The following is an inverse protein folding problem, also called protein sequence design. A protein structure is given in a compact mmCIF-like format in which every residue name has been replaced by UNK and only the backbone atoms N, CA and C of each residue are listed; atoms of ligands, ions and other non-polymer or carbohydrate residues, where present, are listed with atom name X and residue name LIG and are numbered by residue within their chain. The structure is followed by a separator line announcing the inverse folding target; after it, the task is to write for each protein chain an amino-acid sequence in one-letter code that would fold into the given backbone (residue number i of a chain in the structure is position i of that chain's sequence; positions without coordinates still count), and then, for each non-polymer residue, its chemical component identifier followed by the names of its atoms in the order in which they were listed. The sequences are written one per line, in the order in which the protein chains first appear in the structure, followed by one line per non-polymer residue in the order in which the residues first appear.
data_IF_205378785704
#
_entry.id   IF_205378785704
#
_cell.length_a   1.000
_cell.length_b   1.000
_cell.length_c   1.000
_cell.angle_alpha   90.00
_cell.angle_beta   90.00
_cell.angle_gamma   90.00
#
_symmetry.space_group_name_H-M   'P 1'
#
loop_
_entity.id
_entity.type
_entity.pdbx_description
1 polymer ?
#
# COMPACT_ATOMS: atom_id res chain seq x y z
N UNK A 1 13.23 5.09 -14.76
CA UNK A 1 11.81 4.93 -14.86
C UNK A 1 11.43 3.25 -13.61
N UNK A 2 10.87 3.84 -13.48
CA UNK A 2 10.08 2.94 -12.03
C UNK A 2 9.26 2.09 -13.29
N UNK A 3 10.06 0.70 -13.39
CA UNK A 3 9.32 -0.22 -13.95
C UNK A 3 8.38 -0.73 -12.92
N UNK A 4 7.17 -0.67 -13.73
CA UNK A 4 5.98 -0.98 -13.57
C UNK A 4 6.13 -2.38 -12.56
N UNK A 5 6.63 -2.91 -11.57
CA UNK A 5 6.56 -4.26 -10.99
C UNK A 5 4.78 -4.15 -10.38
N UNK A 6 4.07 -5.46 -10.87
CA UNK A 6 3.15 -5.77 -10.44
C UNK A 6 2.96 -6.33 -9.04
N UNK A 7 3.62 -5.95 -7.95
CA UNK A 7 3.47 -5.57 -6.53
C UNK A 7 2.91 -5.03 -6.03
N UNK A 8 2.60 -5.18 -4.82
CA UNK A 8 2.52 -4.85 -3.60
C UNK A 8 3.14 -3.52 -3.08
N UNK A 9 2.69 -2.19 -3.21
CA UNK A 9 3.80 -0.98 -2.44
C UNK A 9 3.16 -1.23 -0.84
N UNK A 10 4.65 -1.17 0.06
CA UNK A 10 4.85 -1.28 1.09
C UNK A 10 4.89 -0.31 1.91
N UNK A 11 4.58 0.67 2.44
CA UNK A 11 5.37 1.71 3.76
C UNK A 11 5.09 1.20 4.72
N UNK A 12 6.89 0.69 5.05
CA UNK A 12 7.50 0.74 6.18
C UNK A 12 7.95 1.27 7.17
N UNK A 13 7.00 1.43 8.15
CA UNK A 13 7.37 2.49 9.51
C UNK A 13 6.86 1.82 10.47
N UNK A 14 7.21 2.17 11.98
CA UNK A 14 6.69 1.57 13.18
C UNK A 14 5.52 3.31 13.47
N UNK A 15 5.53 4.24 12.57
CA UNK A 15 4.91 5.56 13.58
C UNK A 15 3.50 5.40 12.14
N UNK A 16 2.52 5.52 12.56
CA UNK A 16 1.07 5.65 12.10
C UNK A 16 1.14 6.78 10.98
N UNK A 17 1.31 7.96 11.28
CA UNK A 17 1.28 9.54 10.98
C UNK A 17 2.51 9.19 9.66
N UNK A 18 3.40 9.30 9.95
CA UNK A 18 4.61 8.80 9.02
C UNK A 18 4.17 8.02 7.53
N UNK A 19 3.75 6.53 8.04
CA UNK A 19 3.56 6.03 7.23
C UNK A 19 1.96 6.30 6.83
N UNK A 20 1.55 7.24 7.18
CA UNK A 20 0.33 8.52 5.93
C UNK A 20 1.09 9.04 5.15
N UNK A 21 1.44 9.90 5.76
CA UNK A 21 2.63 10.75 4.95
C UNK A 21 3.25 10.34 3.83
N UNK A 22 4.25 9.06 4.04
CA UNK A 22 4.52 7.81 2.80
C UNK A 22 3.82 7.77 1.97
N UNK A 23 2.54 7.18 2.43
CA UNK A 23 1.68 6.54 1.16
C UNK A 23 0.92 8.10 0.85
N UNK A 24 0.72 8.99 0.71
CA UNK A 24 -0.01 10.16 0.23
C UNK A 24 1.51 10.40 -1.08
N UNK A 25 2.63 10.62 -0.52
CA UNK A 25 3.68 10.42 -1.47
C UNK A 25 3.92 9.81 -2.72
N UNK A 26 3.64 8.53 -2.08
CA UNK A 26 3.59 7.03 -3.16
C UNK A 26 2.57 7.16 -3.92
N UNK A 27 1.29 7.54 -3.25
CA UNK A 27 0.30 7.84 -4.38
C UNK A 27 0.26 9.06 -5.17
N UNK A 28 1.34 10.12 -4.98
CA UNK A 28 1.57 11.44 -5.73
C UNK A 28 2.42 10.89 -7.05
N UNK A 29 3.30 9.87 -6.78
CA UNK A 29 4.62 9.62 -7.46
C UNK A 29 3.76 8.52 -8.68
N UNK A 30 2.92 7.64 -7.88
CA UNK A 30 2.09 7.01 -9.14
C UNK A 30 1.20 7.66 -9.31
N UNK A 31 0.85 9.09 -9.28
CA UNK A 31 -0.15 9.67 -10.21
C UNK A 31 -1.49 9.58 -9.70
N UNK A 32 -1.68 9.40 -8.74
CA UNK A 32 -3.30 9.39 -8.37
C UNK A 32 -3.75 10.82 -7.49
N UNK A 33 -2.51 11.68 -7.28
CA UNK A 33 -2.77 12.91 -6.95
C UNK A 33 -1.88 14.02 -7.30
N UNK A 34 -2.02 15.14 -7.64
CA UNK A 34 -1.22 16.30 -7.68
C UNK A 34 -0.19 16.75 -6.26
N UNK A 35 -0.93 16.22 -5.30
CA UNK A 35 -0.34 16.80 -4.04
C UNK A 35 -1.08 16.09 -2.77
N UNK A 36 0.29 15.87 -1.73
CA UNK A 36 0.39 14.56 -0.62
C UNK A 36 -1.23 14.98 0.06
N UNK A 37 -1.65 15.99 0.19
CA UNK A 37 -2.95 16.39 0.52
C UNK A 37 -4.30 15.74 0.35
N UNK A 38 -4.40 16.07 -0.89
CA UNK A 38 -5.56 15.18 -1.80
C UNK A 38 -5.40 14.01 -1.65
N UNK A 39 -4.01 13.20 -1.95
CA UNK A 39 -3.67 11.84 -2.00
C UNK A 39 -4.16 10.98 -0.28
N UNK A 40 -3.87 11.88 0.68
CA UNK A 40 -4.39 11.57 1.34
C UNK A 40 -5.87 11.10 1.96
N UNK A 41 -6.64 12.13 1.32
CA UNK A 41 -8.55 11.55 0.96
C UNK A 41 -8.22 10.31 0.81
N UNK A 42 -7.58 9.82 -0.42
CA UNK A 42 -7.82 8.46 -0.63
C UNK A 42 -7.58 7.18 0.58
N UNK A 43 -6.49 7.42 1.21
CA UNK A 43 -5.89 6.42 2.55
C UNK A 43 -7.24 6.56 3.15
N UNK A 44 -7.06 5.32 3.24
CA UNK A 44 -8.04 4.26 4.32
C UNK A 44 -6.82 3.87 5.84
N UNK A 45 -7.79 4.02 7.24
CA UNK A 45 -7.30 3.58 8.14
C UNK A 45 -6.69 2.51 7.89
N UNK A 46 -8.09 1.15 8.07
CA UNK A 46 -7.73 0.05 7.71
C UNK A 46 -8.74 -0.86 6.44
N UNK A 47 -8.13 -2.12 5.95
CA UNK A 47 -8.64 -2.54 5.14
C UNK A 47 -10.20 -3.09 5.29
N UNK A 48 -10.60 -2.77 6.40
CA UNK A 48 -12.05 -3.45 6.35
C UNK A 48 -12.98 -2.38 5.96
N UNK A 49 -12.22 -1.68 5.41
CA UNK A 49 -13.55 0.13 4.56
C UNK A 49 -13.49 -0.15 3.67
N UNK A 50 -12.09 -1.32 2.51
CA UNK A 50 -12.60 -1.76 1.50
C UNK A 50 -13.11 -2.97 0.81
N UNK A 51 -14.24 -2.43 0.21
CA UNK A 51 -14.67 -3.62 -0.85
C UNK A 51 -13.80 -4.16 -1.95
N UNK A 52 -12.96 -5.00 -1.63
CA UNK A 52 -11.78 -5.43 -2.66
C UNK A 52 -12.02 -6.34 -3.87
N UNK A 53 -14.09 -6.60 -3.92
CA UNK A 53 -14.09 -7.00 -5.08
C UNK A 53 -14.29 -5.89 -6.35
N UNK A 54 -14.35 -4.78 -5.85
CA UNK A 54 -15.17 -3.34 -6.80
C UNK A 54 -14.13 -2.23 -6.65
N UNK A 55 -13.15 -2.47 -5.97
CA UNK A 55 -11.77 -1.37 -5.95
C UNK A 55 -10.89 -1.47 -6.64
N UNK A 56 -10.56 -0.27 -7.56
CA UNK A 56 -9.43 -0.30 -8.70
C UNK A 56 -8.46 0.29 -7.75
N UNK A 57 -8.58 0.39 -6.74
CA UNK A 57 -6.86 0.88 -6.06
C UNK A 57 -7.13 0.65 -4.22
N UNK A 58 -5.93 0.65 -3.67
CA UNK A 58 -6.48 -0.09 -2.39
C UNK A 58 -5.23 0.75 -1.74
N UNK A 59 -5.61 1.75 -0.80
CA UNK A 59 -4.79 2.82 0.26
C UNK A 59 -5.10 2.33 1.52
N UNK A 60 -3.93 1.66 2.18
CA UNK A 60 -4.55 1.71 3.73
C UNK A 60 -3.01 2.24 4.40
N UNK A 61 -3.33 2.84 6.04
CA UNK A 61 -2.20 2.97 5.98
C UNK A 61 -1.61 1.96 7.34
N UNK A 62 -2.56 1.41 7.89
CA UNK A 62 -2.79 0.08 9.02
C UNK A 62 -3.01 -1.53 8.62
N UNK A 63 -2.31 -2.12 8.05
CA UNK A 63 -1.80 -3.63 7.50
C UNK A 63 -1.29 -4.84 8.39
N UNK A 64 -1.28 -5.44 8.74
CA UNK A 64 -1.34 -6.64 9.34
C UNK A 64 -1.10 -8.15 8.23
N UNK A 65 0.00 -8.28 7.43
CA UNK A 65 0.26 -9.32 6.64
C UNK A 65 0.04 -10.99 7.46
N UNK A 66 0.01 -10.75 8.87
CA UNK A 66 -0.48 -11.87 9.95
C UNK A 66 -1.92 -12.57 9.96
N UNK A 67 -2.91 -11.31 9.90
CA UNK A 67 -3.76 -11.61 10.26
C UNK A 67 -4.70 -12.59 9.17
N UNK A 68 -4.67 -12.64 8.27
CA UNK A 68 -5.17 -13.01 7.26
C UNK A 68 -4.38 -13.48 5.91
N UNK A 69 -4.17 -14.78 5.68
CA UNK A 69 -3.52 -15.06 4.65
C UNK A 69 -5.09 -15.08 3.20
N UNK A 70 -6.20 -15.22 3.34
CA UNK A 70 -6.43 -15.33 2.50
C UNK A 70 -7.04 -13.66 1.80
N UNK A 71 -6.64 -12.70 2.75
CA UNK A 71 -7.07 -11.06 2.50
C UNK A 71 -5.42 -10.89 1.73
N UNK A 72 -4.24 -11.42 2.27
CA UNK A 72 -2.67 -11.30 1.43
C UNK A 72 -3.16 -11.93 -0.11
N UNK A 73 -3.87 -12.82 -0.10
CA UNK A 73 -3.89 -13.52 -1.32
C UNK A 73 -4.74 -12.24 -2.39
N UNK A 74 -6.14 -12.01 -1.94
CA UNK A 74 -6.47 -10.67 -2.84
C UNK A 74 -5.72 -9.46 -3.19
N UNK A 75 -5.01 -8.78 -2.10
CA UNK A 75 -4.05 -8.12 -2.93
C UNK A 75 -2.98 -8.42 -3.68
N UNK A 76 -2.42 -9.38 -3.60
CA UNK A 76 -1.89 -10.09 -4.23
C UNK A 76 -2.09 -10.19 -5.46
N UNK A 77 -3.56 -10.67 -5.91
CA UNK A 77 -4.07 -11.03 -7.35
C UNK A 77 -4.65 -9.21 -7.45
N UNK A 78 -5.20 -8.59 -6.73
CA UNK A 78 -5.36 -7.09 -7.84
C UNK A 78 -3.76 -7.13 -7.88
N UNK A 79 -2.78 -6.62 -7.23
CA UNK A 79 -1.40 -6.16 -8.06
C UNK A 79 -1.28 -6.95 -9.00
N UNK A 80 -1.28 -7.99 -9.04
CA UNK A 80 -1.31 -8.98 -10.78
C UNK A 80 -2.06 -8.69 -11.64
N UNK A 81 -2.96 -8.30 -11.57
CA UNK A 81 -3.98 -7.62 -12.45
C UNK A 81 -3.82 -6.27 -13.03
N UNK A 82 -2.72 -5.66 -12.08
CA UNK A 82 -2.59 -4.58 -12.71
C UNK A 82 -3.12 -3.18 -11.59
N UNK A 83 -3.75 -3.44 -10.89
CA UNK A 83 -4.63 -2.48 -10.20
C UNK A 83 -3.46 -2.08 -8.80
N UNK A 84 -3.29 -0.74 -8.76
CA UNK A 84 -2.42 -0.14 -7.51
C UNK A 84 -3.22 -0.70 -5.91
N UNK A 85 -1.88 -1.25 -5.14
CA UNK A 85 -2.14 -1.44 -3.70
C UNK A 85 -0.97 -0.96 -2.65
N UNK A 86 -1.48 -0.28 -2.14
CA UNK A 86 -0.45 0.31 -1.44
C UNK A 86 -1.02 0.19 0.15
N UNK A 87 -0.07 -0.39 1.03
CA UNK A 87 -0.26 -0.62 2.20
C UNK A 87 0.63 -0.52 3.41
N UNK A 88 0.37 0.62 4.49
CA UNK A 88 1.38 0.92 5.74
C UNK A 88 1.72 -0.63 7.08
N UNK A 89 2.81 -0.82 7.13
CA UNK A 89 3.00 -1.88 7.82
C UNK A 89 3.82 -1.36 9.17
N UNK A 90 3.99 -2.01 10.06
CA UNK A 90 4.95 -1.77 11.13
C UNK A 90 6.19 -2.56 10.74
N UNK A 91 5.96 -3.31 10.36
CA UNK A 91 7.03 -4.16 10.15
C UNK A 91 6.96 -5.15 8.51
N UNK A 92 7.52 -5.50 8.07
CA UNK A 92 7.13 -6.52 6.92
C UNK A 92 7.74 -8.08 7.27
N UNK A 93 6.81 -9.01 6.95
CA UNK A 93 7.47 -9.90 7.29
C UNK A 93 8.11 -10.74 6.27
N UNK A 94 9.48 -11.69 6.57
CA UNK A 94 10.69 -11.60 5.48
C UNK A 94 9.74 -12.70 4.12
N UNK A 95 9.08 -13.36 4.87
CA UNK A 95 7.84 -14.46 3.33
C UNK A 95 7.33 -13.79 2.22
N UNK A 96 6.72 -12.33 2.73
CA UNK A 96 6.27 -11.49 1.83
C UNK A 96 6.94 -10.43 0.92
N UNK A 97 7.93 -10.57 1.27
CA UNK A 97 9.63 -9.99 0.21
C UNK A 97 8.87 -9.87 -1.39
N UNK A 98 9.12 -11.19 -1.78
CA UNK A 98 8.70 -11.60 -3.46
C UNK A 98 7.91 -10.92 -3.86
N UNK A 99 6.24 -10.59 -3.20
CA UNK A 99 5.30 -10.08 -3.61
C UNK A 99 5.31 -8.23 -3.68
N UNK A 100 5.92 -8.20 -2.44
CA UNK A 100 5.86 -6.66 -2.01
C UNK A 100 7.28 -5.65 -2.42
N UNK A 101 6.70 -4.28 -2.97
CA UNK A 101 7.56 -3.50 -2.72
C UNK A 101 7.97 -2.76 -1.84
N UNK A 102 9.06 -2.97 -1.09
CA UNK A 102 9.01 -2.09 0.46
C UNK A 102 9.61 -0.66 0.34
N UNK A 103 9.10 0.41 0.77
CA UNK A 103 9.66 1.63 0.88
C UNK A 103 9.99 2.12 2.22
N UNK A 104 10.69 2.63 2.82
CA UNK A 104 11.45 2.92 3.62
C UNK A 104 11.22 5.09 3.74
N UNK A 105 11.55 5.23 4.78
CA UNK A 105 11.15 7.01 5.44
C UNK A 105 12.28 7.53 4.49
N UNK A 106 13.15 6.95 4.52
CA UNK A 106 14.48 7.31 3.54
C UNK A 106 14.91 7.24 2.17
N UNK A 107 13.56 6.63 1.45
CA UNK A 107 13.55 6.36 0.51
C UNK A 107 12.15 7.21 -0.31
N UNK A 108 11.46 8.19 0.14
CA UNK A 108 10.17 8.89 0.27
C UNK A 108 10.70 10.23 -0.02
#
# INVERSE_FOLDING_TARGET
MLKKENKIFVAVCPDVRTRRQMISRLAVRLGFALIPSDAAKLIQEDLYSCDLSTAYFVMCAQYNFRNSPVTNQRLYEMAARGLCVIVGVRSLPREYKFITQAFYPEDI
#
